data_IF_183288458382
#
_entry.id   IF_183288458382
#
_cell.length_a   1.000
_cell.length_b   1.000
_cell.length_c   1.000
_cell.angle_alpha   90.00
_cell.angle_beta   90.00
_cell.angle_gamma   90.00
#
_symmetry.space_group_name_H-M   'P 1'
#
loop_
_entity.id
_entity.type
_entity.pdbx_description
1 polymer ?
#
# COMPACT_ATOMS: atom_id res chain seq x y z
N UNK A 1 10.91 -10.33 23.01
CA UNK A 1 10.07 -9.44 21.80
C UNK A 1 9.21 -10.71 21.55
N UNK A 2 7.83 -9.86 21.58
CA UNK A 2 6.59 -11.01 21.34
C UNK A 2 6.94 -12.20 20.11
N UNK A 3 7.42 -11.82 18.84
CA UNK A 3 7.32 -12.74 18.12
C UNK A 3 8.85 -13.44 18.30
N UNK A 4 9.19 -14.16 19.12
CA UNK A 4 10.16 -14.64 19.08
C UNK A 4 11.48 -13.75 20.00
N UNK A 5 12.74 -14.62 20.09
CA UNK A 5 14.17 -13.58 20.25
C UNK A 5 14.87 -14.11 19.03
N UNK A 6 14.97 -15.23 18.51
CA UNK A 6 15.37 -15.87 17.19
C UNK A 6 15.99 -14.52 16.14
N UNK A 7 14.66 -13.53 15.97
CA UNK A 7 15.45 -12.17 14.69
C UNK A 7 15.75 -11.78 15.39
N UNK A 8 15.30 -11.12 16.93
CA UNK A 8 17.06 -10.80 18.02
C UNK A 8 17.91 -10.76 17.56
N UNK A 9 18.92 -11.76 17.47
CA UNK A 9 19.85 -12.72 17.47
C UNK A 9 19.86 -12.73 16.10
N UNK A 10 19.54 -12.73 15.06
CA UNK A 10 19.51 -12.87 13.57
C UNK A 10 19.92 -11.66 13.76
N UNK A 11 19.64 -10.37 13.94
CA UNK A 11 19.52 -8.62 13.43
C UNK A 11 20.74 -8.17 14.58
N UNK A 12 20.89 -8.79 15.36
CA UNK A 12 21.87 -8.01 16.64
C UNK A 12 23.48 -7.62 15.98
N UNK A 13 23.37 -6.45 16.62
CA UNK A 13 25.09 -5.92 15.70
C UNK A 13 24.40 -5.36 14.07
N UNK A 14 23.70 -5.69 13.64
CA UNK A 14 23.26 -4.98 12.15
C UNK A 14 22.22 -3.52 12.32
N UNK A 15 21.93 -2.98 11.08
CA UNK A 15 20.74 -2.26 10.87
C UNK A 15 19.67 -3.09 10.87
N UNK A 16 18.29 -2.74 11.55
CA UNK A 16 17.50 -3.55 11.98
C UNK A 16 16.57 -2.60 11.36
N UNK A 17 16.45 -1.67 11.09
CA UNK A 17 15.16 -0.28 11.15
C UNK A 17 14.87 -0.94 9.53
N UNK A 18 14.60 -1.44 8.16
CA UNK A 18 14.01 -1.93 7.23
C UNK A 18 13.10 -3.25 7.89
N UNK A 19 13.89 -4.47 8.34
CA UNK A 19 12.86 -5.12 8.94
C UNK A 19 11.60 -4.86 9.90
N UNK A 20 12.27 -3.40 10.95
CA UNK A 20 11.25 -3.24 11.84
C UNK A 20 10.16 -2.63 11.70
N UNK A 21 10.52 -2.04 10.36
CA UNK A 21 9.39 -1.54 9.60
C UNK A 21 8.67 -1.88 8.94
N UNK A 22 8.76 -2.57 8.03
CA UNK A 22 8.16 -3.67 7.11
C UNK A 22 7.19 -4.54 7.76
N UNK A 23 7.40 -4.76 9.56
CA UNK A 23 6.35 -5.56 9.91
C UNK A 23 5.28 -4.45 10.63
N UNK A 24 5.47 -3.33 10.74
CA UNK A 24 4.38 -2.13 11.01
C UNK A 24 4.45 -2.21 12.68
N UNK A 25 5.21 -2.07 13.75
CA UNK A 25 5.14 -2.25 14.82
C UNK A 25 3.97 -1.29 15.34
N UNK A 26 3.51 -1.50 16.22
CA UNK A 26 2.59 -0.58 17.02
C UNK A 26 3.03 0.75 18.16
N UNK A 27 2.44 1.54 17.91
CA UNK A 27 2.87 2.59 18.69
C UNK A 27 3.62 1.98 20.07
N UNK A 28 3.15 1.15 20.82
CA UNK A 28 2.92 0.69 22.09
C UNK A 28 4.50 0.22 21.69
N UNK A 29 5.30 -0.81 20.57
CA UNK A 29 6.19 -1.39 21.05
C UNK A 29 7.12 -0.51 20.50
N UNK A 30 6.98 0.87 19.63
CA UNK A 30 7.92 2.21 19.20
C UNK A 30 7.84 2.49 20.75
N UNK A 31 7.34 2.87 21.51
CA UNK A 31 7.25 3.30 23.16
C UNK A 31 8.15 2.83 23.80
N UNK A 32 8.29 1.46 23.34
CA UNK A 32 8.60 0.31 24.44
C UNK A 32 10.11 0.27 23.62
N UNK A 33 10.37 0.35 22.59
CA UNK A 33 11.74 0.63 22.26
C UNK A 33 12.92 2.09 22.48
N UNK A 34 12.01 2.96 22.40
CA UNK A 34 12.92 4.46 23.15
C UNK A 34 13.39 4.09 24.30
N UNK A 35 12.69 3.19 25.21
CA UNK A 35 12.98 2.63 26.70
C UNK A 35 14.37 2.77 26.59
N UNK A 36 14.38 1.48 25.70
CA UNK A 36 16.10 0.59 25.25
C UNK A 36 17.17 1.64 24.59
N UNK A 37 16.81 2.19 23.99
CA UNK A 37 17.79 3.01 23.46
C UNK A 37 18.82 3.59 24.68
N UNK A 38 20.28 3.42 23.96
CA UNK A 38 21.45 3.14 24.83
C UNK A 38 22.36 4.59 24.02
N UNK A 39 21.89 4.84 23.18
CA UNK A 39 22.99 5.91 22.25
C UNK A 39 22.61 6.02 20.64
N UNK A 40 23.13 6.21 20.10
CA UNK A 40 23.28 6.67 18.87
C UNK A 40 24.60 6.27 17.88
N UNK A 41 24.50 6.39 16.31
CA UNK A 41 25.94 5.62 16.05
C UNK A 41 26.64 7.00 15.52
N UNK A 42 27.70 7.25 15.62
CA UNK A 42 28.49 8.47 15.75
C UNK A 42 28.76 8.39 13.65
N UNK A 43 28.54 9.66 13.70
CA UNK A 43 28.32 10.63 12.42
C UNK A 43 29.18 9.89 11.19
N UNK A 44 30.74 9.38 11.55
CA UNK A 44 31.33 9.01 10.60
C UNK A 44 30.54 7.30 10.23
N UNK A 45 30.18 6.58 10.61
CA UNK A 45 29.39 5.12 10.61
C UNK A 45 27.60 5.30 10.33
N UNK A 46 27.37 6.56 10.17
CA UNK A 46 25.79 6.46 9.65
C UNK A 46 26.42 6.66 7.84
N UNK A 47 25.69 5.28 7.15
CA UNK A 47 24.81 5.34 6.27
C UNK A 47 23.85 5.77 6.04
N UNK A 48 24.37 7.00 4.90
CA UNK A 48 22.76 7.97 4.76
C UNK A 48 21.75 6.60 3.80
N UNK A 49 21.05 6.77 4.29
CA UNK A 49 19.85 5.84 3.67
C UNK A 49 18.93 7.35 3.04
N UNK A 50 18.92 6.78 1.85
CA UNK A 50 18.29 7.85 0.78
C UNK A 50 17.14 7.71 0.97
N UNK A 51 16.18 6.25 1.75
CA UNK A 51 15.11 5.92 1.64
C UNK A 51 14.37 6.24 2.85
N UNK A 52 13.67 7.84 3.22
CA UNK A 52 12.53 7.94 3.66
C UNK A 52 11.94 6.91 3.29
N UNK A 53 11.18 6.23 3.76
CA UNK A 53 10.10 5.34 3.46
C UNK A 53 9.02 6.16 3.98
N UNK A 54 8.58 6.71 2.30
CA UNK A 54 7.35 7.02 2.58
C UNK A 54 6.60 5.88 2.08
N UNK A 55 5.29 5.46 3.54
CA UNK A 55 4.44 4.48 3.45
C UNK A 55 3.63 4.49 1.84
N UNK A 56 3.81 3.34 0.97
CA UNK A 56 3.36 3.00 -0.22
C UNK A 56 2.34 2.74 -0.03
N UNK A 57 1.41 3.38 0.79
CA UNK A 57 -0.16 3.50 0.52
C UNK A 57 -1.00 4.43 -0.59
N UNK A 58 -0.36 4.88 -1.21
CA UNK A 58 -0.26 5.32 -2.81
C UNK A 58 -1.52 4.30 -3.21
N UNK A 59 -2.53 4.57 -2.85
CA UNK A 59 -3.83 3.40 -3.76
C UNK A 59 -3.77 4.34 -5.11
N UNK A 60 -3.01 4.79 -5.81
CA UNK A 60 -2.93 5.36 -7.02
C UNK A 60 -2.76 4.13 -7.96
N UNK A 61 -4.40 3.49 -7.86
CA UNK A 61 -4.64 2.41 -9.31
C UNK A 61 -5.14 3.60 -10.37
N UNK A 62 -3.73 3.88 -11.31
CA UNK A 62 -3.95 4.57 -12.34
C UNK A 62 -6.36 4.18 -12.72
N UNK A 63 -6.70 5.30 -12.44
CA UNK A 63 -7.84 5.32 -12.69
C UNK A 63 -7.90 5.53 -14.03
N UNK A 64 -8.32 4.67 -14.92
CA UNK A 64 -8.44 4.47 -15.96
C UNK A 64 -9.86 5.50 -16.40
N UNK A 65 -9.61 6.67 -16.52
CA UNK A 65 -10.70 7.87 -17.14
C UNK A 65 -11.45 7.33 -18.10
N UNK A 66 -11.80 5.93 -18.39
CA UNK A 66 -12.76 5.26 -19.02
C UNK A 66 -13.97 5.81 -18.99
N UNK A 67 -14.65 6.98 -19.70
CA UNK A 67 -15.98 7.70 -19.68
C UNK A 67 -16.85 6.84 -18.73
N UNK A 68 -17.17 6.87 -17.61
CA UNK A 68 -18.28 6.04 -16.76
C UNK A 68 -19.73 6.79 -17.37
N UNK A 69 -19.68 7.51 -18.56
CA UNK A 69 -21.03 7.78 -18.82
C UNK A 69 -20.98 6.76 -20.41
N UNK A 70 -20.28 6.76 -20.56
CA UNK A 70 -20.55 5.17 -21.82
C UNK A 70 -20.92 4.39 -21.46
N UNK A 71 -20.57 3.38 -20.06
CA UNK A 71 -21.40 2.35 -19.66
C UNK A 71 -22.90 1.95 -19.05
N UNK A 72 -23.65 3.16 -18.89
CA UNK A 72 -24.78 3.26 -19.39
C UNK A 72 -25.59 3.82 -20.13
N UNK A 73 -24.81 4.93 -21.24
CA UNK A 73 -25.44 4.37 -22.84
C UNK A 73 -25.65 3.28 -23.84
N UNK A 74 -24.24 2.52 -23.37
CA UNK A 74 -24.12 1.06 -24.46
C UNK A 74 -25.38 0.27 -24.10
N UNK A 75 -25.65 0.21 -22.96
CA UNK A 75 -27.11 -0.87 -23.13
C UNK A 75 -28.33 -0.29 -23.00
N UNK A 76 -28.43 1.02 -23.13
CA UNK A 76 -29.97 1.72 -23.07
C UNK A 76 -29.95 1.79 -24.80
N UNK A 77 -28.94 2.28 -25.48
CA UNK A 77 -29.19 2.44 -27.17
C UNK A 77 -29.25 0.70 -27.33
N UNK A 78 -28.26 -0.11 -27.14
CA UNK A 78 -28.67 -1.23 -27.54
C UNK A 78 -30.06 -2.08 -27.10
N UNK A 79 -30.89 -1.38 -26.52
CA UNK A 79 -32.19 -1.91 -26.16
C UNK A 79 -33.46 -0.99 -26.72
N UNK A 80 -32.87 0.50 -27.18
CA UNK A 80 -33.73 1.14 -28.07
C UNK A 80 -33.72 0.35 -29.47
N UNK A 81 -32.31 0.15 -29.72
CA UNK A 81 -32.54 -0.35 -31.00
C UNK A 81 -33.25 -2.14 -31.57
N UNK A 82 -32.76 -2.74 -30.69
CA UNK A 82 -33.65 -4.13 -30.47
C UNK A 82 -35.31 -3.61 -30.08
N UNK A 83 -35.81 -2.73 -29.15
CA UNK A 83 -37.32 -2.86 -29.47
C UNK A 83 -37.58 -2.11 -30.64
N UNK A 84 -37.06 -1.33 -31.27
CA UNK A 84 -37.34 -0.33 -32.86
C UNK A 84 -37.55 -1.92 -33.63
N UNK A 85 -36.19 -2.13 -34.01
CA UNK A 85 -36.00 -3.83 -34.80
C UNK A 85 -37.34 -4.59 -34.56
N UNK A 86 -37.78 -4.83 -33.38
CA UNK A 86 -38.57 -5.66 -32.98
C UNK A 86 -39.76 -5.11 -33.58
N UNK A 87 -40.32 -3.75 -33.11
CA UNK A 87 -41.56 -3.34 -33.78
C UNK A 87 -41.75 -3.22 -35.43
N UNK A 88 -40.93 -2.93 -36.09
CA UNK A 88 -40.59 -3.05 -37.64
C UNK A 88 -40.64 -4.45 -38.12
N UNK A 89 -40.58 -5.62 -37.41
CA UNK A 89 -40.47 -7.03 -37.69
C UNK A 89 -41.52 -7.72 -37.44
N UNK A 90 -41.89 -7.12 -36.49
CA UNK A 90 -43.34 -7.78 -35.50
C UNK A 90 -44.55 -7.51 -35.29
N UNK A 91 -44.45 -6.18 -35.73
CA UNK A 91 -45.39 -5.14 -35.46
C UNK A 91 -46.06 -4.36 -37.19
#
# INVERSE_FOLDING_TARGET
HPGGEEVLLEKGGQDATEPFEDVSHSSDARSLMKKYKIGELVEADRVQSKNAFAPQWSNDQPQEQGNTWTSWLTPLLLGVAATILYRYLFA
#
